data_IF_584372091840
#
_entry.id   IF_584372091840
#
_cell.length_a   1.000
_cell.length_b   1.000
_cell.length_c   1.000
_cell.angle_alpha   90.00
_cell.angle_beta   90.00
_cell.angle_gamma   90.00
#
_symmetry.space_group_name_H-M   'P 1'
#
loop_
_entity.id
_entity.type
_entity.pdbx_description
1 polymer ?
#
# COMPACT_ATOMS: atom_id res chain seq x y z
N UNK A 1 5.51 18.41 9.67
CA UNK A 1 5.92 17.98 10.28
C UNK A 1 5.69 16.66 11.15
N UNK A 2 4.78 16.41 12.38
CA UNK A 2 3.82 15.37 12.87
C UNK A 2 3.19 14.67 11.36
N UNK A 3 2.66 14.80 10.73
CA UNK A 3 2.31 13.92 9.52
C UNK A 3 3.31 13.11 8.82
N UNK A 4 4.17 13.51 8.27
CA UNK A 4 5.76 12.88 8.05
C UNK A 4 5.79 11.97 8.75
N UNK A 5 5.98 12.45 10.26
CA UNK A 5 6.55 11.26 10.96
C UNK A 5 5.76 10.06 11.35
N UNK A 6 4.40 9.96 11.25
CA UNK A 6 3.00 9.89 11.39
C UNK A 6 3.37 8.66 10.12
N UNK A 7 2.86 9.19 9.33
CA UNK A 7 3.27 8.06 7.77
C UNK A 7 4.65 7.13 8.15
N UNK A 8 6.07 7.96 8.43
CA UNK A 8 7.09 7.10 7.86
C UNK A 8 6.63 5.83 9.26
N UNK A 9 6.65 5.87 10.49
CA UNK A 9 6.01 5.00 11.39
C UNK A 9 5.02 3.83 10.87
N UNK A 10 4.19 4.21 10.03
CA UNK A 10 3.17 3.51 9.94
C UNK A 10 3.36 2.89 9.15
N UNK A 11 3.91 3.04 7.50
CA UNK A 11 4.63 2.31 6.44
C UNK A 11 5.64 1.58 7.10
N UNK A 12 6.36 1.58 8.23
CA UNK A 12 7.81 1.39 8.54
C UNK A 12 6.79 -0.03 9.42
N UNK A 13 5.90 -0.15 10.38
CA UNK A 13 5.09 -1.13 10.95
C UNK A 13 4.52 -2.14 9.84
N UNK A 14 3.41 -1.39 8.91
CA UNK A 14 2.92 -2.06 7.54
C UNK A 14 3.35 -2.52 7.29
N UNK A 15 5.08 -2.25 6.36
CA UNK A 15 5.45 -3.31 6.05
C UNK A 15 6.13 -4.25 6.34
N UNK A 16 7.23 -3.75 7.24
CA UNK A 16 7.46 -5.04 8.83
C UNK A 16 6.36 -6.09 8.62
N UNK A 17 5.25 -6.28 9.23
CA UNK A 17 3.80 -6.27 9.18
C UNK A 17 3.76 -7.30 7.36
N UNK A 18 3.66 -6.38 6.52
CA UNK A 18 3.11 -7.37 4.98
C UNK A 18 4.98 -8.28 4.73
N UNK A 19 5.63 -7.87 5.59
CA UNK A 19 7.12 -9.16 5.12
C UNK A 19 6.95 -10.31 5.56
N UNK A 20 6.57 -10.45 7.46
CA UNK A 20 6.21 -11.49 8.11
C UNK A 20 4.90 -12.18 8.10
N UNK A 21 3.98 -11.50 7.96
CA UNK A 21 2.56 -11.90 8.24
C UNK A 21 2.04 -11.87 6.58
N UNK A 22 2.71 -11.43 5.80
CA UNK A 22 2.07 -11.24 4.62
C UNK A 22 2.63 -12.61 3.52
N UNK A 23 1.74 -13.36 2.73
CA UNK A 23 2.01 -14.22 1.93
C UNK A 23 2.63 -13.28 0.25
N UNK A 24 2.62 -14.18 -0.84
CA UNK A 24 3.50 -13.36 -1.48
C UNK A 24 2.85 -12.13 -2.13
N UNK A 25 1.65 -11.93 -2.11
CA UNK A 25 1.53 -10.86 -2.58
C UNK A 25 1.39 -9.60 -1.13
N UNK A 26 1.47 -9.80 -0.46
CA UNK A 26 1.87 -8.58 1.19
C UNK A 26 3.32 -8.53 1.20
N UNK A 27 4.16 -9.40 0.91
CA UNK A 27 5.42 -9.18 0.63
C UNK A 27 5.83 -8.46 -0.70
N UNK A 28 5.00 -8.93 -1.74
CA UNK A 28 5.44 -7.48 -3.27
C UNK A 28 5.10 -5.92 -2.47
N UNK A 29 3.84 -5.81 -1.89
CA UNK A 29 2.87 -4.66 -1.66
C UNK A 29 3.81 -4.16 -0.85
N UNK A 30 4.63 -4.85 0.19
CA UNK A 30 5.09 -4.29 1.14
C UNK A 30 6.43 -3.45 0.30
N UNK A 31 7.46 -4.32 -0.25
CA UNK A 31 8.49 -4.02 -0.98
C UNK A 31 7.90 -2.83 -2.17
N UNK A 32 7.27 -2.98 -2.64
CA UNK A 32 6.59 -1.46 -3.28
C UNK A 32 6.53 -0.42 -2.53
N UNK A 33 5.78 -0.54 -1.50
CA UNK A 33 6.03 0.82 -0.38
C UNK A 33 7.19 1.15 0.22
N UNK A 34 8.11 0.49 0.52
CA UNK A 34 9.02 0.91 1.08
C UNK A 34 10.39 1.60 -0.44
N UNK A 35 10.25 0.53 -1.29
CA UNK A 35 10.45 1.13 -3.00
C UNK A 35 10.28 2.69 -2.86
N UNK A 36 9.24 2.82 -2.82
CA UNK A 36 8.11 4.42 -2.77
C UNK A 36 8.92 5.27 -2.35
N UNK A 37 9.01 5.07 -0.56
CA UNK A 37 9.17 5.73 0.59
C UNK A 37 10.98 6.29 0.39
N UNK A 38 11.03 4.82 -0.09
CA UNK A 38 13.00 5.34 -0.72
C UNK A 38 13.03 6.69 -1.43
N UNK A 39 12.31 6.04 -2.80
CA UNK A 39 12.12 6.84 -3.76
C UNK A 39 11.88 8.17 -3.62
N UNK A 40 10.87 8.53 -2.92
CA UNK A 40 10.05 10.16 -2.56
C UNK A 40 11.11 10.77 -1.28
N UNK A 41 12.03 10.13 -0.64
CA UNK A 41 12.63 10.82 0.16
C UNK A 41 14.22 11.50 -0.51
N UNK A 42 14.48 10.80 -1.68
CA UNK A 42 15.43 10.99 -2.86
C UNK A 42 15.14 12.18 -3.44
N UNK A 43 14.11 12.10 -3.42
CA UNK A 43 13.56 12.66 -4.32
C UNK A 43 13.42 14.20 -4.13
N UNK A 44 13.05 14.21 -2.05
CA UNK A 44 12.52 15.60 -1.70
C UNK A 44 13.96 16.05 -1.26
N UNK A 45 15.42 15.39 -1.24
CA UNK A 45 16.62 16.10 -0.98
C UNK A 45 17.35 16.76 -2.38
N UNK A 46 16.79 16.26 -3.34
CA UNK A 46 18.12 16.67 -4.60
C UNK A 46 17.30 17.71 -5.41
N UNK A 47 15.87 17.66 -5.01
CA UNK A 47 15.44 18.65 -5.90
C UNK A 47 14.26 20.00 -5.55
N UNK A 48 14.65 21.15 -6.46
CA UNK A 48 13.72 22.45 -6.45
C UNK A 48 12.35 21.70 -6.22
N UNK A 49 11.33 23.17 -5.58
CA UNK A 49 10.38 22.88 -5.47
C UNK A 49 9.13 22.12 -6.84
N UNK A 50 9.71 22.90 -7.89
CA UNK A 50 8.80 22.53 -8.81
C UNK A 50 9.33 20.69 -9.67
N UNK A 51 10.53 20.72 -9.73
CA UNK A 51 10.80 18.89 -10.14
C UNK A 51 10.86 18.48 -8.96
N UNK A 52 10.21 18.65 -7.29
CA UNK A 52 10.56 18.09 -6.24
C UNK A 52 8.76 17.29 -6.65
N UNK A 53 7.50 17.65 -6.85
CA UNK A 53 6.34 17.89 -7.32
C UNK A 53 6.36 16.64 -8.20
N UNK A 54 7.10 17.24 -9.45
CA UNK A 54 7.33 16.02 -10.53
C UNK A 54 8.25 14.90 -9.91
N UNK A 55 9.15 14.75 -9.31
CA UNK A 55 9.24 13.71 -8.73
C UNK A 55 8.46 12.47 -8.25
N UNK A 56 8.02 13.60 -7.25
CA UNK A 56 6.97 12.71 -6.16
C UNK A 56 5.63 12.15 -6.70
N UNK A 57 5.46 12.74 -7.93
CA UNK A 57 4.28 12.36 -9.00
C UNK A 57 5.23 11.10 -9.33
N UNK A 58 6.07 10.80 -10.12
CA UNK A 58 6.22 9.75 -11.05
C UNK A 58 7.03 8.53 -10.25
N UNK A 59 7.21 8.72 -8.72
CA UNK A 59 7.12 7.46 -7.63
C UNK A 59 5.72 7.15 -7.49
N UNK A 60 4.48 8.08 -7.64
CA UNK A 60 3.50 7.51 -7.40
C UNK A 60 2.74 6.95 -8.45
N UNK A 61 2.84 7.01 -9.47
CA UNK A 61 2.45 6.77 -10.85
C UNK A 61 3.05 5.13 -11.05
N UNK A 62 5.01 4.70 -10.44
CA UNK A 62 5.38 4.09 -10.26
C UNK A 62 4.71 2.94 -10.00
N UNK A 63 4.44 3.75 -8.28
CA UNK A 63 3.58 2.56 -7.37
C UNK A 63 2.33 2.26 -7.69
N UNK A 64 1.73 3.03 -7.90
CA UNK A 64 0.27 3.10 -8.93
C UNK A 64 0.21 1.76 -10.04
N UNK A 65 1.04 1.95 -10.64
CA UNK A 65 1.92 1.15 -11.89
C UNK A 65 1.71 -0.34 -11.16
N UNK A 66 2.79 -0.33 -10.22
CA UNK A 66 2.75 -1.85 -9.27
C UNK A 66 1.84 -1.95 -8.53
N UNK A 67 1.05 -1.21 -7.90
CA UNK A 67 -0.30 -2.20 -7.47
C UNK A 67 -1.39 -2.26 -8.11
N UNK A 68 -1.59 -2.20 -9.07
CA UNK A 68 -2.23 -2.21 -10.49
C UNK A 68 -1.84 -3.83 -10.77
N UNK A 69 -0.79 -3.57 -11.16
CA UNK A 69 -0.18 -5.36 -11.59
C UNK A 69 -0.69 -6.54 -10.29
N UNK A 70 -0.45 -5.52 -9.20
CA UNK A 70 -0.29 -6.69 -7.69
C UNK A 70 -1.83 -7.37 -8.22
N UNK A 71 -3.00 -6.13 -8.15
CA UNK A 71 -4.02 -6.19 -8.00
C UNK A 71 -4.64 -7.03 -9.35
N UNK A 72 -4.17 -7.26 -10.51
CA UNK A 72 -4.68 -7.98 -11.62
C UNK A 72 -4.23 -9.40 -11.73
N UNK A 73 -2.79 -9.94 -10.53
CA UNK A 73 -1.78 -11.11 -10.31
C UNK A 73 -2.53 -12.03 -8.83
N UNK A 74 -3.08 -11.01 -8.33
CA UNK A 74 -3.58 -11.67 -6.74
C UNK A 74 -4.90 -12.14 -7.24
N UNK A 75 -5.20 -12.97 -5.70
CA UNK A 75 -6.43 -13.68 -5.73
C UNK A 75 -7.28 -13.12 -4.91
N UNK A 76 -6.84 -12.22 -4.07
CA UNK A 76 -7.78 -11.00 -2.59
C UNK A 76 -8.07 -9.99 -3.94
N UNK A 77 -9.22 -9.58 -3.29
CA UNK A 77 -9.42 -8.38 -3.57
C UNK A 77 -8.87 -6.91 -2.94
N UNK A 78 -7.86 -6.68 -1.89
CA UNK A 78 -7.57 -6.22 -0.97
C UNK A 78 -6.33 -5.55 -2.05
N UNK A 79 -5.61 -5.85 -3.11
CA UNK A 79 -4.50 -5.10 -3.66
C UNK A 79 -5.27 -3.93 -4.51
N UNK A 80 -6.39 -4.27 -4.80
CA UNK A 80 -7.80 -3.56 -5.60
C UNK A 80 -8.36 -2.14 -5.32
N UNK A 81 -8.30 -2.48 -4.19
CA UNK A 81 -8.51 -1.23 -2.74
C UNK A 81 -7.34 -0.34 -2.80
N UNK A 82 -6.19 -0.94 -2.52
CA UNK A 82 -5.02 -0.02 -2.63
C UNK A 82 -5.13 0.39 -3.72
N UNK A 83 -4.79 -0.09 -4.87
CA UNK A 83 -4.99 0.01 -5.94
C UNK A 83 -5.93 1.96 -6.43
N UNK A 84 -7.29 1.25 -5.92
CA UNK A 84 -8.05 2.60 -6.25
C UNK A 84 -8.10 4.03 -4.99
N UNK A 85 -7.35 3.62 -3.56
CA UNK A 85 -7.46 4.95 -3.09
C UNK A 85 -5.74 5.58 -3.99
N UNK A 86 -5.13 4.39 -3.91
CA UNK A 86 -3.81 5.43 -4.60
C UNK A 86 -3.79 5.77 -5.83
N UNK A 87 -4.81 5.35 -6.40
CA UNK A 87 -5.32 6.33 -7.58
C UNK A 87 -5.74 7.89 -7.59
N UNK A 88 -6.15 7.81 -6.08
CA UNK A 88 -6.64 9.11 -6.08
C UNK A 88 -5.83 10.28 -5.21
N UNK A 89 -4.36 9.56 -4.84
CA UNK A 89 -3.20 10.56 -4.76
C UNK A 89 -2.35 11.03 -5.68
N UNK A 90 -2.25 10.01 -6.86
CA UNK A 90 -1.56 10.87 -8.39
C UNK A 90 -2.83 11.43 -8.69
N UNK A 91 -4.21 11.10 -8.57
CA UNK A 91 -5.14 12.29 -9.22
C UNK A 91 -4.86 13.44 -8.69
N UNK A 92 -4.84 13.82 -7.34
CA UNK A 92 -3.97 15.07 -6.54
C UNK A 92 -3.02 15.22 -7.04
N UNK A 93 -2.15 14.27 -7.10
CA UNK A 93 -0.73 15.17 -7.68
C UNK A 93 -0.88 15.74 -8.73
N UNK A 94 -1.78 15.42 -9.82
CA UNK A 94 -2.19 16.07 -11.30
C UNK A 94 -2.88 17.11 -11.02
N UNK A 95 -3.78 17.17 -10.54
CA UNK A 95 -4.58 18.53 -10.19
C UNK A 95 -3.49 19.78 -9.81
N UNK A 96 -2.64 19.82 -8.73
CA UNK A 96 -1.62 20.29 -8.22
C UNK A 96 -0.63 20.74 -9.54
N UNK A 97 -0.14 20.23 -10.30
CA UNK A 97 0.59 20.63 -11.11
C UNK A 97 0.32 21.46 -12.45
N UNK A 98 -1.66 21.25 -12.23
CA UNK A 98 -1.95 22.03 -13.57
C UNK A 98 -2.56 23.00 -13.00
N UNK A 99 -2.49 23.46 -11.74
CA UNK A 99 -2.97 24.89 -10.79
C UNK A 99 -1.79 25.15 -9.50
N UNK A 100 -0.93 25.60 -10.37
CA UNK A 100 0.43 26.37 -9.60
C UNK A 100 -0.13 27.05 -8.35
N UNK A 101 -1.53 27.54 -8.54
CA UNK A 101 -1.86 28.95 -7.60
C UNK A 101 -2.36 27.84 -6.35
N UNK A 102 -2.08 26.50 -6.36
CA UNK A 102 -3.00 25.79 -5.10
C UNK A 102 -1.82 25.73 -4.09
N UNK A 103 -2.12 26.16 -2.78
CA UNK A 103 -1.80 26.73 -1.72
C UNK A 103 -0.42 25.01 -1.64
N UNK A 104 0.55 25.14 -1.49
CA UNK A 104 1.82 24.13 -0.71
C UNK A 104 1.53 23.94 0.06
N UNK A 105 0.81 24.16 1.39
CA UNK A 105 0.48 24.01 2.40
C UNK A 105 -0.11 22.87 2.70
N UNK A 106 -1.26 22.87 1.32
CA UNK A 106 -2.79 21.97 1.57
C UNK A 106 -2.21 21.35 0.79
N UNK A 107 -1.49 20.73 0.33
CA UNK A 107 -1.11 19.97 -0.79
C UNK A 107 -0.04 19.39 0.21
N UNK A 108 0.81 19.76 0.74
CA UNK A 108 1.50 19.00 1.50
C UNK A 108 0.84 18.18 2.69
N UNK A 109 -0.54 18.35 3.28
CA UNK A 109 -1.43 18.12 4.09
C UNK A 109 -2.32 16.75 3.13
N UNK A 110 -2.50 17.08 2.01
CA UNK A 110 -3.74 15.86 1.53
C UNK A 110 -2.71 14.83 0.80
N UNK A 111 -1.52 15.08 0.50
CA UNK A 111 -0.32 14.29 0.21
C UNK A 111 0.22 12.89 0.76
N UNK A 112 0.16 13.26 2.03
CA UNK A 112 0.46 12.19 3.02
C UNK A 112 -0.84 11.57 3.69
N UNK A 113 -2.38 12.23 3.56
CA UNK A 113 -3.19 11.73 3.83
C UNK A 113 -3.67 10.35 3.06
N UNK A 114 -3.59 10.72 2.04
CA UNK A 114 -3.69 9.08 0.90
C UNK A 114 -2.94 8.07 1.40
N UNK A 115 -1.67 8.35 1.65
CA UNK A 115 -0.93 7.24 1.68
C UNK A 115 -1.24 6.11 3.27
N UNK A 116 -1.97 6.64 4.08
CA UNK A 116 -2.57 6.14 5.21
C UNK A 116 -3.89 4.79 4.94
N UNK A 117 -4.72 5.31 4.34
CA UNK A 117 -5.82 4.35 3.53
C UNK A 117 -4.99 3.40 2.86
N UNK A 118 -4.02 3.53 2.16
CA UNK A 118 -3.75 2.54 1.05
C UNK A 118 -3.19 1.59 1.84
N UNK A 119 -1.78 1.96 2.90
CA UNK A 119 -1.09 1.39 3.83
C UNK A 119 -2.04 0.47 4.97
N UNK A 120 -3.44 1.07 5.07
CA UNK A 120 -4.22 0.45 5.90
C UNK A 120 -4.83 -1.01 4.87
N UNK A 121 -5.23 -0.63 4.14
CA UNK A 121 -6.05 -2.05 3.00
C UNK A 121 -5.04 -2.66 2.89
N UNK A 122 -3.45 -2.54 2.72
CA UNK A 122 -2.36 -3.38 2.93
C UNK A 122 -2.61 -4.35 3.86
N UNK A 123 -2.68 -3.56 5.40
CA UNK A 123 -2.68 -4.64 6.93
C UNK A 123 -3.50 -5.01 6.94
N UNK A 124 -5.04 -4.74 6.58
CA UNK A 124 -6.40 -5.33 6.84
C UNK A 124 -6.46 -6.51 5.58
N UNK A 125 -5.94 -6.39 4.72
CA UNK A 125 -6.28 -7.45 3.68
C UNK A 125 -5.18 -8.18 4.09
N UNK A 126 -4.19 -8.45 4.18
CA UNK A 126 -2.91 -9.12 4.55
C UNK A 126 -3.69 -10.25 6.24
N UNK A 127 -4.30 -9.67 7.19
CA UNK A 127 -5.29 -10.39 7.81
C UNK A 127 -6.31 -10.70 7.35
N UNK A 128 -7.39 -10.43 6.96
CA UNK A 128 -8.53 -10.96 6.57
C UNK A 128 -7.79 -12.42 5.62
N UNK A 129 -6.97 -12.47 4.66
CA UNK A 129 -6.12 -13.70 4.11
C UNK A 129 -5.73 -14.56 5.02
N UNK A 130 -4.99 -14.17 6.05
CA UNK A 130 -4.67 -15.00 6.44
C UNK A 130 -5.50 -15.83 7.50
N UNK A 131 -6.59 -14.91 8.08
CA UNK A 131 -8.03 -15.59 8.86
C UNK A 131 -8.61 -16.80 8.19
N UNK A 132 -8.80 -16.62 6.61
CA UNK A 132 -9.32 -17.80 5.80
C UNK A 132 -8.53 -18.66 5.76
N UNK A 133 -7.42 -18.63 5.83
CA UNK A 133 -6.49 -19.91 5.44
C UNK A 133 -6.40 -20.71 6.60
N UNK A 134 -5.96 -20.37 7.91
CA UNK A 134 -6.44 -20.66 9.01
C UNK A 134 -7.51 -21.35 9.06
N UNK A 135 -9.30 -20.71 8.69
CA UNK A 135 -10.29 -21.45 8.67
C UNK A 135 -10.39 -22.77 7.75
N UNK A 136 -10.14 -22.19 7.08
CA UNK A 136 -9.65 -23.35 5.84
C UNK A 136 -8.71 -24.62 6.14
N UNK A 137 -8.04 -24.19 6.91
CA UNK A 137 -7.02 -26.11 7.08
C UNK A 137 -7.99 -26.77 8.62
N UNK A 138 -8.53 -25.58 9.41
CA UNK A 138 -9.46 -26.40 10.77
C UNK A 138 -10.40 -27.29 9.79
N UNK A 139 -10.88 -26.38 8.65
CA UNK A 139 -12.28 -27.88 8.29
C UNK A 139 -11.78 -28.58 7.53
N UNK A 140 -10.60 -28.52 6.97
CA UNK A 140 -10.00 -30.16 6.23
C UNK A 140 -9.53 -30.99 7.54
N UNK A 141 -8.59 -30.55 8.44
CA UNK A 141 -8.87 -31.27 9.88
C UNK A 141 -10.02 -31.84 10.23
N UNK A 142 -11.21 -31.36 10.42
CA UNK A 142 -12.60 -31.65 10.70
C UNK A 142 -12.97 -32.82 10.09
N UNK A 143 -13.02 -32.43 8.55
CA UNK A 143 -12.99 -33.27 7.30
C UNK A 143 -12.98 -34.64 7.57
N UNK A 144 -11.10 -34.80 7.78
CA UNK A 144 -10.44 -36.08 7.57
C UNK A 144 -10.42 -36.79 9.17
N UNK A 145 -10.94 -36.16 10.42
CA UNK A 145 -11.55 -36.94 11.34
C UNK A 145 -12.78 -37.48 11.06
N UNK A 146 -13.40 -36.66 10.49
CA UNK A 146 -14.46 -37.23 10.53
C UNK A 146 -15.10 -38.51 9.39
N UNK A 147 -14.26 -39.30 8.83
CA UNK A 147 -13.77 -40.65 8.28
C UNK A 147 -13.49 -41.27 9.36
N UNK A 148 -14.91 -42.18 9.25
CA UNK A 148 -14.80 -42.98 10.47
C UNK A 148 -14.02 -44.23 10.19
N UNK A 149 -13.04 -44.87 11.17
CA UNK A 149 -12.21 -45.98 11.03
C UNK A 149 -13.38 -47.05 11.04
N UNK A 150 -14.47 -47.14 9.65
CA UNK A 150 -15.02 -48.30 9.46
C UNK A 150 -14.44 -49.48 8.59
N UNK A 151 -13.54 -50.36 9.35
CA UNK A 151 -12.77 -50.85 8.55
C UNK A 151 -12.23 -52.27 9.63
#
# INVERSE_FOLDING_TARGET
MIIGILFIALAFFACIYGIIAGERDGRIAALLFVAATVASYFADTLSPWVSLVFGIFLVDVILLAGLYWLALSSRYFWPLWACGIHSVAVITHMASLIAPSFLPEVYQMIQGFWAIPTLLSMVIGIWLTRSRGASGYENRLSSKARVPLDR
#
